data_IF_900579395616
#
_entry.id   IF_900579395616
#
_cell.length_a   1.000
_cell.length_b   1.000
_cell.length_c   1.000
_cell.angle_alpha   90.00
_cell.angle_beta   90.00
_cell.angle_gamma   90.00
#
_symmetry.space_group_name_H-M   'P 1'
#
loop_
_entity.id
_entity.type
_entity.pdbx_description
1 polymer ?
#
# COMPACT_ATOMS: atom_id res chain seq x y z
N UNK A 1 -8.46 -41.62 -21.43
CA UNK A 1 -9.32 -41.46 -19.94
C UNK A 1 -10.59 -41.21 -19.36
N UNK A 2 -11.66 -41.59 -18.43
CA UNK A 2 -12.73 -41.16 -18.93
C UNK A 2 -12.95 -39.79 -18.64
N UNK A 3 -14.06 -39.66 -19.13
CA UNK A 3 -14.84 -37.98 -19.02
C UNK A 3 -14.45 -37.52 -17.52
N UNK A 4 -15.09 -37.95 -16.76
CA UNK A 4 -15.12 -37.86 -15.41
C UNK A 4 -13.67 -37.03 -14.83
N UNK A 5 -12.58 -38.54 -15.05
CA UNK A 5 -11.24 -37.36 -14.57
C UNK A 5 -11.17 -35.77 -15.58
N UNK A 6 -11.38 -36.01 -16.52
CA UNK A 6 -11.19 -34.60 -17.54
C UNK A 6 -11.84 -33.67 -17.01
N UNK A 7 -13.15 -33.76 -16.57
CA UNK A 7 -14.09 -32.98 -16.01
C UNK A 7 -13.07 -32.73 -14.39
N UNK A 8 -12.83 -33.53 -13.73
CA UNK A 8 -12.28 -32.87 -12.15
C UNK A 8 -11.04 -31.87 -12.61
N UNK A 9 -9.98 -32.87 -13.70
CA UNK A 9 -8.54 -32.07 -13.90
C UNK A 9 -8.71 -30.55 -14.11
N UNK A 10 -10.33 -30.48 -14.61
CA UNK A 10 -10.30 -29.24 -15.36
C UNK A 10 -11.49 -28.05 -14.63
N UNK A 11 -11.90 -28.24 -13.50
CA UNK A 11 -12.86 -27.88 -12.75
C UNK A 11 -11.88 -27.93 -11.02
N UNK A 12 -10.49 -28.66 -10.93
CA UNK A 12 -9.16 -28.08 -9.92
C UNK A 12 -8.71 -26.56 -9.86
N UNK A 13 -8.13 -26.42 -11.11
CA UNK A 13 -7.33 -25.29 -10.74
C UNK A 13 -8.37 -23.90 -11.25
N UNK A 14 -9.83 -24.23 -11.88
CA UNK A 14 -10.85 -23.08 -11.82
C UNK A 14 -10.91 -22.50 -10.52
N UNK A 15 -11.60 -23.96 -9.33
CA UNK A 15 -11.46 -23.93 -8.07
C UNK A 15 -10.14 -22.67 -7.38
N UNK A 16 -9.37 -23.35 -7.50
CA UNK A 16 -7.85 -22.83 -7.41
C UNK A 16 -8.00 -21.21 -7.52
N UNK A 17 -7.65 -21.30 -8.45
CA UNK A 17 -8.03 -19.42 -8.86
C UNK A 17 -9.10 -18.23 -8.46
N UNK A 18 -10.15 -19.14 -8.34
CA UNK A 18 -11.50 -18.53 -7.64
C UNK A 18 -10.97 -18.31 -5.85
N UNK A 19 -10.57 -19.19 -5.77
CA UNK A 19 -10.36 -19.28 -4.00
C UNK A 19 -8.82 -17.99 -4.05
N UNK A 20 -8.08 -18.35 -4.57
CA UNK A 20 -7.00 -17.21 -4.92
C UNK A 20 -7.60 -15.69 -5.04
N UNK A 21 -8.21 -15.55 -5.98
CA UNK A 21 -8.98 -14.35 -5.75
C UNK A 21 -9.95 -13.93 -4.24
N UNK A 22 -10.73 -14.89 -4.24
CA UNK A 22 -11.67 -14.26 -2.86
C UNK A 22 -10.85 -14.00 -1.71
N UNK A 23 -9.76 -14.86 -1.36
CA UNK A 23 -8.49 -14.25 -0.91
C UNK A 23 -7.85 -13.35 -1.17
N UNK A 24 -7.52 -12.64 -2.39
CA UNK A 24 -6.39 -11.80 -2.71
C UNK A 24 -7.93 -10.47 -2.01
N UNK A 25 -9.15 -10.60 -2.73
CA UNK A 25 -10.12 -9.29 -2.33
C UNK A 25 -10.57 -9.44 -0.82
N UNK A 26 -10.11 -10.66 -0.47
CA UNK A 26 -10.35 -10.48 1.51
C UNK A 26 -9.37 -9.63 1.98
N UNK A 27 -7.53 -9.47 1.50
CA UNK A 27 -6.71 -9.19 1.71
C UNK A 27 -6.82 -7.81 1.36
N UNK A 28 -7.42 -7.05 0.67
CA UNK A 28 -7.41 -5.50 0.11
C UNK A 28 -7.94 -4.64 1.18
N UNK A 29 -8.97 -5.01 2.08
CA UNK A 29 -9.16 -3.96 3.02
C UNK A 29 -8.08 -3.97 4.12
N UNK A 30 -7.75 -5.39 4.40
CA UNK A 30 -6.69 -5.23 5.56
C UNK A 30 -5.51 -4.54 5.03
N UNK A 31 -4.83 -4.95 3.90
CA UNK A 31 -3.40 -4.39 4.18
C UNK A 31 -3.85 -2.72 3.72
N UNK A 32 -5.02 -2.17 3.12
CA UNK A 32 -5.64 -0.96 3.27
C UNK A 32 -5.67 -0.31 4.81
N UNK A 33 -5.92 -0.97 5.73
CA UNK A 33 -6.54 -0.86 6.91
C UNK A 33 -4.76 -0.51 7.75
N UNK A 34 -4.07 -1.47 7.37
CA UNK A 34 -2.87 -2.35 7.81
C UNK A 34 -1.68 -0.69 7.42
N UNK A 35 -2.02 -0.32 6.05
CA UNK A 35 -0.84 0.85 5.34
C UNK A 35 -1.47 2.32 6.03
N UNK A 36 -2.80 2.50 6.54
CA UNK A 36 -3.31 3.86 7.69
C UNK A 36 -2.64 3.83 8.79
N UNK A 37 -2.66 2.38 9.37
CA UNK A 37 -2.34 2.23 10.62
C UNK A 37 -0.83 2.46 10.98
N UNK A 38 -0.16 2.01 10.10
CA UNK A 38 1.34 1.93 9.99
C UNK A 38 1.67 3.62 9.88
N UNK A 39 1.26 4.22 8.68
CA UNK A 39 1.44 5.46 8.33
C UNK A 39 1.17 6.62 9.59
N UNK A 40 0.12 6.70 10.29
CA UNK A 40 -0.54 7.54 11.10
C UNK A 40 0.06 7.31 12.21
N UNK A 41 0.17 5.78 12.89
CA UNK A 41 0.85 5.52 14.21
C UNK A 41 2.27 5.51 14.28
N UNK A 42 2.80 4.68 13.19
CA UNK A 42 3.96 4.27 13.22
C UNK A 42 4.93 5.21 12.40
N UNK A 43 4.56 5.82 11.42
CA UNK A 43 5.65 6.91 11.25
C UNK A 43 5.38 7.82 11.39
N UNK A 44 4.18 8.35 11.58
CA UNK A 44 4.19 10.02 12.10
C UNK A 44 4.51 10.08 13.86
N UNK A 45 3.63 8.81 14.86
CA UNK A 45 4.10 9.12 16.36
C UNK A 45 4.91 7.72 17.07
N UNK A 46 5.12 6.66 16.48
CA UNK A 46 5.43 5.78 17.55
C UNK A 46 7.40 5.69 16.88
N UNK A 47 7.84 6.72 16.25
CA UNK A 47 8.95 6.96 15.62
C UNK A 47 10.18 7.36 16.88
N UNK A 48 9.66 7.71 17.91
CA UNK A 48 10.36 8.07 18.77
C UNK A 48 10.74 6.60 20.06
N UNK A 49 10.21 5.49 19.85
CA UNK A 49 10.49 4.38 20.10
C UNK A 49 10.93 3.32 19.67
N UNK A 50 10.96 3.39 18.12
CA UNK A 50 11.57 2.45 16.91
C UNK A 50 13.54 2.68 17.04
N UNK A 51 13.62 0.94 16.85
CA UNK A 51 15.07 0.88 16.75
C UNK A 51 15.77 1.63 15.77
N UNK A 52 16.77 2.55 15.41
CA UNK A 52 17.43 3.09 14.62
C UNK A 52 17.87 2.26 13.60
N UNK A 53 17.21 0.97 13.50
CA UNK A 53 17.47 0.47 12.30
C UNK A 53 16.63 0.26 11.53
N UNK A 54 15.33 0.72 12.05
CA UNK A 54 14.00 1.52 11.21
C UNK A 54 14.19 2.36 10.86
N UNK A 55 15.56 3.09 10.14
CA UNK A 55 15.84 4.44 9.61
C UNK A 55 14.61 4.92 8.12
N UNK A 56 14.13 4.11 7.77
CA UNK A 56 13.16 4.18 6.49
C UNK A 56 11.77 5.00 7.41
N UNK A 57 11.60 4.32 8.21
CA UNK A 57 9.76 4.76 8.96
C UNK A 57 10.25 6.19 10.02
N UNK A 58 11.64 6.74 10.17
CA UNK A 58 12.01 7.45 10.73
C UNK A 58 12.18 8.91 9.93
N UNK A 59 12.72 8.54 8.20
CA UNK A 59 12.84 9.16 7.55
C UNK A 59 11.57 10.05 6.96
N UNK A 60 10.54 9.01 6.79
CA UNK A 60 9.03 9.59 6.33
C UNK A 60 8.52 11.03 7.09
N UNK A 61 9.35 11.35 8.14
CA UNK A 61 9.33 13.03 8.93
C UNK A 61 10.01 13.76 8.04
N UNK A 62 11.21 13.07 7.62
CA UNK A 62 12.47 14.04 7.11
C UNK A 62 11.69 14.27 5.49
N UNK A 63 11.17 13.42 4.86
CA UNK A 63 10.38 14.05 3.87
C UNK A 63 9.27 14.77 3.82
N UNK A 64 8.48 14.82 4.95
CA UNK A 64 7.38 15.89 5.36
C UNK A 64 8.17 17.23 4.88
N UNK A 65 9.38 17.46 5.33
CA UNK A 65 10.56 18.78 5.68
C UNK A 65 10.62 18.73 4.43
N UNK A 66 10.66 18.48 3.25
CA UNK A 66 11.41 18.50 1.87
C UNK A 66 12.94 18.43 2.16
N UNK A 67 13.80 18.19 3.10
CA UNK A 67 14.71 17.58 3.34
C UNK A 67 15.20 16.66 2.58
N UNK A 68 14.63 15.41 2.03
CA UNK A 68 14.79 14.16 1.38
C UNK A 68 13.66 13.87 0.25
N UNK A 69 13.05 14.42 -0.05
CA UNK A 69 11.86 14.14 -0.98
C UNK A 69 11.97 12.93 -1.69
N UNK A 70 13.32 13.29 -2.12
CA UNK A 70 13.90 11.85 -3.37
C UNK A 70 14.26 10.54 -3.18
N UNK A 71 14.11 10.19 -1.13
CA UNK A 71 15.10 9.37 -0.84
C UNK A 71 14.13 8.28 0.08
N UNK A 72 12.92 9.02 0.08
CA UNK A 72 12.07 8.22 1.07
C UNK A 72 10.92 7.73 0.31
N UNK A 73 10.46 7.86 -0.83
CA UNK A 73 9.05 7.51 -1.45
C UNK A 73 8.76 6.29 -2.04
N UNK A 74 9.57 5.02 -1.40
CA UNK A 74 9.78 3.53 -1.99
C UNK A 74 9.15 3.21 -0.43
N UNK A 75 8.62 2.37 -1.13
CA UNK A 75 7.99 1.10 0.08
C UNK A 75 9.04 -0.38 -0.36
N UNK A 76 10.03 -0.60 0.23
CA UNK A 76 11.02 -1.91 0.50
C UNK A 76 10.19 -3.28 0.67
N UNK A 77 9.94 -4.40 -0.27
CA UNK A 77 9.32 -5.36 -0.35
C UNK A 77 9.54 -6.03 1.07
N UNK A 78 10.27 -5.79 1.64
CA UNK A 78 10.93 -6.69 3.15
C UNK A 78 10.11 -5.98 4.00
N UNK A 79 9.90 -4.84 3.82
CA UNK A 79 9.46 -3.76 5.19
C UNK A 79 7.43 -4.54 4.81
N UNK A 80 6.84 -4.27 3.95
CA UNK A 80 5.47 -5.10 3.96
C UNK A 80 5.49 -6.42 4.36
N UNK A 81 6.60 -7.14 3.43
CA UNK A 81 6.58 -8.40 3.91
C UNK A 81 6.51 -8.79 5.79
N UNK A 82 7.52 -7.68 6.42
CA UNK A 82 7.61 -7.47 7.54
C UNK A 82 6.21 -7.22 8.69
N UNK A 83 5.66 -6.43 8.08
CA UNK A 83 4.40 -5.73 8.44
C UNK A 83 3.30 -6.30 8.07
N UNK A 84 3.01 -7.35 7.27
CA UNK A 84 2.51 -8.52 6.95
C UNK A 84 2.39 -9.75 7.89
N UNK A 85 3.41 -10.27 8.00
CA UNK A 85 4.23 -11.79 8.99
C UNK A 85 3.55 -11.85 10.10
N UNK A 86 2.18 -10.71 11.33
CA UNK A 86 2.02 -11.23 11.90
C UNK A 86 0.24 -12.44 11.27
N UNK A 87 0.47 -11.81 10.43
CA UNK A 87 -1.05 -12.45 9.55
C UNK A 87 -0.45 -13.59 9.25
N UNK A 88 1.04 -13.74 8.25
CA UNK A 88 1.33 -15.30 7.86
C UNK A 88 1.32 -16.05 9.21
N UNK A 89 1.94 -15.72 10.34
CA UNK A 89 1.73 -16.66 11.48
C UNK A 89 0.41 -17.01 11.89
N UNK A 90 -0.49 -16.39 11.79
CA UNK A 90 -2.00 -16.42 12.33
C UNK A 90 -2.26 -17.70 11.74
N UNK A 91 -2.27 -17.32 9.66
CA UNK A 91 -2.73 -18.36 8.92
C UNK A 91 -1.94 -19.77 9.07
N UNK A 92 -0.79 -19.58 9.65
CA UNK A 92 0.26 -20.74 9.61
C UNK A 92 -0.77 -21.56 10.93
N UNK A 93 -0.59 -21.06 11.97
CA UNK A 93 -1.25 -21.42 13.48
C UNK A 93 -2.62 -21.93 12.93
N UNK A 94 -3.32 -21.20 12.70
CA UNK A 94 -4.69 -21.95 11.97
C UNK A 94 -4.58 -22.92 11.20
N UNK A 95 -4.07 -23.17 10.46
CA UNK A 95 -4.13 -24.13 9.45
C UNK A 95 -3.38 -25.24 10.27
N UNK A 96 -2.89 -25.33 10.78
CA UNK A 96 -2.00 -25.97 11.35
C UNK A 96 -2.96 -26.73 12.74
N UNK A 97 -3.73 -26.01 13.19
CA UNK A 97 -4.55 -26.54 14.07
C UNK A 97 -5.66 -26.81 13.71
N UNK A 98 -6.55 -26.68 12.80
CA UNK A 98 -7.90 -26.92 12.02
C UNK A 98 -8.19 -27.81 11.02
N UNK A 99 -7.07 -27.41 9.68
CA UNK A 99 -7.08 -27.78 8.82
C UNK A 99 -5.99 -28.49 7.82
N UNK A 100 -5.84 -29.63 6.43
CA UNK A 100 -5.36 -29.44 6.05
C UNK A 100 -4.45 -28.61 5.65
N UNK A 101 -3.03 -28.39 5.02
CA UNK A 101 -1.82 -27.70 5.12
C UNK A 101 -2.11 -26.67 3.97
N UNK A 102 -2.43 -27.49 2.80
CA UNK A 102 -3.17 -26.75 1.90
C UNK A 102 -4.38 -25.67 2.02
N UNK A 103 -4.82 -25.87 3.03
CA UNK A 103 -5.51 -24.63 3.54
C UNK A 103 -5.06 -23.80 3.69
N UNK A 104 -3.50 -22.95 3.96
CA UNK A 104 -3.05 -22.24 3.99
C UNK A 104 -2.40 -21.76 2.94
N UNK A 105 -1.50 -22.35 2.24
CA UNK A 105 -1.05 -21.49 1.13
C UNK A 105 -2.15 -21.17 0.22
N UNK A 106 -3.04 -20.91 0.04
CA UNK A 106 -3.71 -20.01 -1.01
C UNK A 106 -4.20 -19.00 -0.57
N UNK A 107 -4.13 -18.84 0.41
CA UNK A 107 -4.55 -17.35 1.43
C UNK A 107 -3.16 -16.74 1.67
N UNK A 108 -2.21 -17.33 1.86
CA UNK A 108 -0.33 -16.87 1.85
C UNK A 108 -0.22 -16.21 0.89
N UNK A 109 -0.35 -17.27 -0.31
CA UNK A 109 0.37 -16.80 -1.53
C UNK A 109 -0.46 -15.52 -2.26
N UNK A 110 -2.05 -15.34 -1.41
CA UNK A 110 -2.42 -14.33 -2.20
C UNK A 110 -2.20 -13.14 -1.21
N UNK A 111 -1.55 -13.52 0.13
CA UNK A 111 -0.98 -12.25 0.96
C UNK A 111 -0.15 -11.80 0.17
N UNK A 112 1.31 -12.94 0.03
CA UNK A 112 2.20 -12.19 -0.51
C UNK A 112 2.20 -11.51 -2.06
N UNK A 113 1.17 -11.95 -2.74
CA UNK A 113 0.54 -10.90 -3.92
C UNK A 113 0.22 -9.30 -3.54
N UNK A 114 -0.44 -9.49 -2.56
CA UNK A 114 -0.67 -8.25 -2.01
C UNK A 114 0.20 -7.61 -1.73
N UNK A 115 1.57 -7.78 -0.52
CA UNK A 115 2.19 -7.11 -0.50
C UNK A 115 3.13 -6.69 -1.35
N UNK A 116 3.54 -7.46 -2.47
CA UNK A 116 4.25 -7.56 -3.70
C UNK A 116 3.37 -5.79 -4.45
N UNK A 117 1.98 -6.41 -4.91
CA UNK A 117 1.18 -5.42 -5.32
C UNK A 117 0.91 -4.03 -4.72
N UNK A 118 1.16 -4.09 -3.24
CA UNK A 118 0.96 -2.88 -2.70
C UNK A 118 1.99 -2.03 -2.64
N UNK A 119 3.67 -2.69 -2.61
CA UNK A 119 5.10 -2.41 -2.58
C UNK A 119 4.94 -1.36 -4.16
N UNK A 120 4.30 -2.00 -5.19
CA UNK A 120 4.46 -1.65 -6.75
C UNK A 120 4.06 -0.24 -6.66
N UNK A 121 2.16 -0.44 -6.19
CA UNK A 121 1.49 0.69 -6.34
C UNK A 121 2.08 2.06 -5.65
N UNK A 122 2.05 1.82 -4.07
CA UNK A 122 2.92 2.85 -3.20
C UNK A 122 4.62 3.34 -4.13
N UNK A 123 4.97 2.79 -4.43
CA UNK A 123 6.76 3.20 -5.31
C UNK A 123 5.97 4.35 -6.51
N UNK A 124 4.92 3.91 -7.14
CA UNK A 124 4.69 4.17 -8.28
C UNK A 124 3.55 5.28 -8.46
N UNK A 125 2.87 5.32 -7.25
CA UNK A 125 1.79 6.40 -7.13
C UNK A 125 2.58 7.86 -6.44
N UNK A 126 3.46 7.33 -5.46
CA UNK A 126 4.65 8.29 -4.54
C UNK A 126 5.36 8.94 -5.11
N UNK A 127 6.75 8.29 -6.09
CA UNK A 127 7.23 8.91 -6.98
C UNK A 127 6.62 9.32 -8.07
N UNK A 128 5.48 9.39 -8.53
CA UNK A 128 5.03 10.10 -9.60
C UNK A 128 4.44 11.33 -9.16
N UNK A 129 3.96 11.37 -7.85
CA UNK A 129 3.27 12.67 -6.86
C UNK A 129 4.49 14.05 -6.62
N UNK A 130 5.36 13.03 -6.01
CA UNK A 130 6.92 13.81 -6.28
C UNK A 130 7.36 14.48 -7.68
N UNK A 131 6.93 13.81 -8.23
CA UNK A 131 7.70 14.03 -9.79
C UNK A 131 9.50 14.09 -9.89
N UNK A 132 9.14 12.58 -9.02
CA UNK A 132 10.96 11.88 -9.28
C UNK A 132 10.66 10.87 -10.63
N UNK A 133 9.55 10.54 -10.62
CA UNK A 133 9.63 9.71 -11.74
C UNK A 133 8.43 9.88 -12.68
N UNK A 134 8.33 10.18 -14.44
CA UNK A 134 7.14 10.22 -14.89
C UNK A 134 7.01 8.16 -15.33
N UNK A 135 5.87 8.20 -14.88
CA UNK A 135 4.90 6.64 -15.03
C UNK A 135 3.58 7.11 -15.65
N UNK A 136 3.20 5.93 -16.05
CA UNK A 136 1.64 5.54 -16.36
C UNK A 136 0.86 6.21 -15.42
N UNK A 137 0.83 6.46 -14.10
CA UNK A 137 -0.07 7.02 -13.24
C UNK A 137 -0.13 8.50 -13.28
N UNK A 138 0.88 8.96 -13.94
CA UNK A 138 0.73 10.42 -14.19
C UNK A 138 -0.45 10.61 -15.27
N UNK A 139 -0.40 10.02 -16.41
CA UNK A 139 -1.34 9.85 -17.77
C UNK A 139 -2.56 9.76 -17.49
N UNK A 140 -2.80 9.03 -15.50
CA UNK A 140 -4.53 9.02 -16.01
C UNK A 140 -5.52 10.15 -15.02
N UNK A 141 -4.73 11.22 -15.76
CA UNK A 141 -5.57 12.33 -15.55
C UNK A 141 -6.38 13.04 -14.63
N UNK A 142 -7.49 12.84 -13.91
CA UNK A 142 -8.15 13.15 -12.60
C UNK A 142 -7.88 12.26 -11.75
N UNK A 143 -7.73 10.81 -12.10
CA UNK A 143 -7.10 10.19 -11.16
C UNK A 143 -5.98 10.60 -10.30
N UNK A 144 -5.08 10.73 -11.00
CA UNK A 144 -3.29 11.54 -10.72
C UNK A 144 -3.63 12.50 -9.78
N UNK A 145 -4.53 13.70 -10.00
CA UNK A 145 -4.60 14.88 -9.27
C UNK A 145 -5.36 14.88 -8.37
N UNK A 146 -6.51 13.72 -8.00
CA UNK A 146 -6.92 13.56 -7.02
C UNK A 146 -5.48 12.79 -5.81
N UNK A 147 -5.15 11.83 -6.25
CA UNK A 147 -4.00 11.44 -4.98
C UNK A 147 -2.78 12.55 -4.88
N UNK A 148 -2.70 13.18 -6.23
CA UNK A 148 -1.95 13.95 -5.98
C UNK A 148 -2.29 15.17 -4.95
N UNK A 149 -3.20 15.92 -4.95
CA UNK A 149 -3.62 16.63 -4.16
C UNK A 149 -4.49 16.24 -2.41
N UNK A 150 -4.35 15.12 -2.53
CA UNK A 150 -5.20 14.08 -1.28
C UNK A 150 -3.18 14.34 -0.55
N UNK A 151 -2.54 13.80 -0.89
CA UNK A 151 -1.10 13.23 -0.76
C UNK A 151 -0.28 14.41 -0.05
N UNK A 152 -0.54 15.61 -1.09
CA UNK A 152 0.02 17.31 -0.64
C UNK A 152 -0.39 17.54 0.74
N UNK A 153 -1.58 17.77 0.74
CA UNK A 153 -2.88 18.40 1.60
C UNK A 153 -1.53 17.19 2.83
N UNK A 154 -1.45 15.92 3.11
CA UNK A 154 -0.68 15.63 4.28
C UNK A 154 0.41 16.16 4.23
N UNK A 155 1.05 16.22 3.58
CA UNK A 155 2.44 17.18 3.07
C UNK A 155 2.15 18.32 4.26
N UNK A 156 1.42 19.12 4.11
CA UNK A 156 0.64 20.01 4.83
C UNK A 156 0.44 20.29 6.15
N UNK A 157 -0.38 19.09 6.10
CA UNK A 157 -1.29 18.44 7.52
C UNK A 157 -1.24 17.42 7.97
N UNK A 158 0.04 16.87 8.49
CA UNK A 158 0.55 15.83 8.87
C UNK A 158 -0.45 14.45 9.55
N UNK A 159 -1.82 15.52 9.79
CA UNK A 159 -2.70 14.64 11.01
C UNK A 159 -3.88 14.55 10.14
N UNK A 160 -3.98 14.65 8.68
CA UNK A 160 -4.96 14.19 7.77
C UNK A 160 -4.61 13.78 6.29
N UNK A 161 -5.46 12.90 6.06
CA UNK A 161 -5.10 12.05 4.55
C UNK A 161 -4.12 11.11 4.65
N UNK A 162 -3.73 10.29 5.91
CA UNK A 162 -3.17 9.26 5.74
C UNK A 162 -2.93 8.32 4.73
N UNK A 163 -3.92 7.35 4.18
CA UNK A 163 -4.21 6.65 2.70
C UNK A 163 -3.31 6.98 1.04
N UNK A 164 -2.47 6.93 1.57
CA UNK A 164 -1.61 6.86 0.01
C UNK A 164 -1.66 6.13 -1.19
N UNK A 165 -1.92 5.01 -0.36
CA UNK A 165 -2.61 4.37 -2.13
C UNK A 165 -3.82 3.85 -1.42
N UNK A 166 -4.52 3.94 -0.74
CA UNK A 166 -5.59 3.69 -0.52
C UNK A 166 -6.90 4.78 0.45
N UNK A 167 -6.54 5.73 -0.17
CA UNK A 167 -7.44 7.03 0.42
C UNK A 167 -8.83 6.98 0.88
N UNK A 168 -9.46 5.81 0.49
CA UNK A 168 -10.84 5.57 1.05
C UNK A 168 -10.92 5.65 2.69
N UNK A 169 -9.73 5.00 3.31
CA UNK A 169 -9.44 4.93 5.09
C UNK A 169 -9.72 6.21 5.56
N UNK A 170 -9.06 7.20 4.63
CA UNK A 170 -9.16 8.04 5.44
C UNK A 170 -10.96 8.98 5.67
N UNK A 171 -11.56 7.95 4.62
CA UNK A 171 -13.57 8.58 5.13
C UNK A 171 -13.98 7.61 6.35
N UNK A 172 -13.03 6.27 6.36
CA UNK A 172 -13.67 5.70 7.63
C UNK A 172 -12.92 6.58 8.88
N UNK A 173 -11.89 6.46 8.99
CA UNK A 173 -11.02 7.12 9.98
C UNK A 173 -11.56 8.40 9.95
N UNK A 174 -12.07 9.11 9.28
CA UNK A 174 -12.44 10.81 9.55
C UNK A 174 -11.61 11.63 9.36
N UNK A 175 -10.49 10.89 9.17
CA UNK A 175 -8.68 11.44 8.51
C UNK A 175 -9.01 12.53 7.15
N UNK A 176 -9.88 12.39 6.62
CA UNK A 176 -10.50 13.16 4.81
C UNK A 176 -10.25 14.41 5.45
N UNK A 177 -9.65 15.52 4.36
CA UNK A 177 -9.77 16.80 4.34
C UNK A 177 -9.41 17.01 2.87
N UNK A 178 -10.24 18.05 2.01
CA UNK A 178 -10.07 18.29 1.35
C UNK A 178 -9.02 19.12 0.91
N UNK A 179 -8.42 18.84 -0.43
CA UNK A 179 -7.19 19.09 -0.69
C UNK A 179 -6.26 20.40 -1.96
N UNK A 180 -7.67 21.00 -2.08
CA UNK A 180 -7.67 21.94 -3.12
C UNK A 180 -6.94 22.91 -3.63
N UNK A 181 -6.49 23.60 -2.21
CA UNK A 181 -5.14 24.67 -1.73
C UNK A 181 -4.14 24.00 -1.44
N UNK A 182 -3.65 22.63 -1.48
CA UNK A 182 -2.21 22.61 -0.56
C UNK A 182 -1.45 22.28 -1.55
N UNK A 183 -1.63 21.49 -3.09
CA UNK A 183 -0.77 22.05 -3.98
C UNK A 183 0.15 22.87 -4.12
N UNK A 184 -0.49 23.75 -4.18
CA UNK A 184 -0.01 25.10 -4.47
C UNK A 184 0.81 25.82 -3.74
N UNK A 185 0.82 25.30 -1.82
CA UNK A 185 1.94 25.54 -1.21
C UNK A 185 3.11 24.81 -0.66
N UNK A 186 2.87 23.35 -1.50
CA UNK A 186 3.91 22.62 -1.09
C UNK A 186 5.13 22.76 -2.00
N UNK A 187 6.49 23.35 -1.61
CA UNK A 187 7.80 23.27 -1.65
C UNK A 187 7.93 22.68 -3.67
N UNK A 188 7.07 21.35 -3.67
CA UNK A 188 7.70 20.47 -4.92
C UNK A 188 7.04 20.42 -5.87
N UNK A 189 5.82 21.40 -5.46
CA UNK A 189 4.17 21.74 -6.93
C UNK A 189 4.86 22.58 -7.75
N UNK A 190 6.42 23.54 -7.91
CA UNK A 190 7.17 23.87 -9.01
C UNK A 190 7.36 22.83 -9.89
N UNK A 191 7.62 21.91 -9.06
CA UNK A 191 9.06 20.56 -10.02
C UNK A 191 7.93 20.18 -10.84
N UNK A 192 6.61 19.51 -10.21
CA UNK A 192 5.77 19.03 -10.86
C UNK A 192 5.05 19.30 -12.00
N UNK A 193 4.43 20.47 -11.76
CA UNK A 193 4.27 21.40 -13.24
C UNK A 193 5.36 21.64 -14.09
N UNK A 194 6.75 21.72 -14.00
CA UNK A 194 7.40 21.82 -15.07
C UNK A 194 8.31 20.61 -15.87
N UNK A 195 7.80 19.72 -15.21
CA UNK A 195 7.62 17.96 -15.95
C UNK A 195 6.57 17.61 -16.80
N UNK A 196 5.21 18.20 -16.42
CA UNK A 196 3.82 18.19 -17.06
C UNK A 196 3.21 18.97 -18.22
N UNK A 197 4.35 20.17 -17.96
CA UNK A 197 4.45 21.03 -19.52
C UNK A 197 5.65 19.98 -20.70
#
# INVERSE_FOLDING_TARGET
>A
MPQEVIALLAVTPFRWLLTFILWFAIWAPLVAMLEYGVHRWIMHKANQLLDPKLDHLKSHRAHHKGANESEFVDAPLKDCVLLTSPAFILLTVWGLAIGPFSAVLIPAAALLAWSSFYTYLWTRIHRAIHGIEANWFQRSGRLFRFFRDHHFKHHVDAKVNYGAVFPWTDYLFLTWRDAKAAHASHPTSGRVRSKMN
#
